data_IF_419218558429
#
_entry.id   IF_419218558429
#
_cell.length_a   1.000
_cell.length_b   1.000
_cell.length_c   1.000
_cell.angle_alpha   90.00
_cell.angle_beta   90.00
_cell.angle_gamma   90.00
#
_symmetry.space_group_name_H-M   'P 1'
#
loop_
_entity.id
_entity.type
_entity.pdbx_description
1 polymer ?
#
# COMPACT_ATOMS: atom_id res chain seq x y z
N UNK A 1 30.55 2.63 -52.01
CA UNK A 1 29.31 2.77 -52.19
C UNK A 1 28.83 3.78 -51.05
N UNK A 2 27.82 4.43 -51.66
CA UNK A 2 27.89 5.78 -50.55
C UNK A 2 26.86 6.06 -49.18
N UNK A 3 27.43 6.99 -48.69
CA UNK A 3 26.68 7.54 -47.37
C UNK A 3 25.03 7.95 -47.51
N UNK A 4 24.74 7.65 -48.97
CA UNK A 4 23.09 8.03 -48.83
C UNK A 4 22.01 7.07 -48.03
N UNK A 5 21.66 7.33 -47.43
CA UNK A 5 20.12 6.97 -46.68
C UNK A 5 21.08 6.57 -44.80
N UNK A 6 22.25 6.81 -44.68
CA UNK A 6 22.57 6.83 -43.07
C UNK A 6 21.81 7.74 -42.69
N UNK A 7 21.98 7.78 -41.64
CA UNK A 7 20.89 9.04 -40.52
C UNK A 7 21.58 9.38 -39.12
N UNK A 8 22.73 8.55 -38.55
CA UNK A 8 23.26 8.07 -37.71
C UNK A 8 24.04 9.41 -37.36
N UNK A 9 24.28 10.44 -37.98
CA UNK A 9 25.05 11.82 -37.48
C UNK A 9 23.62 12.87 -37.03
N UNK A 10 22.53 13.07 -38.06
CA UNK A 10 21.57 13.89 -37.74
C UNK A 10 21.06 12.59 -36.39
N UNK A 11 20.75 11.72 -36.21
CA UNK A 11 20.65 11.16 -35.01
C UNK A 11 21.19 11.64 -33.61
N UNK A 12 22.55 11.68 -33.71
CA UNK A 12 23.20 11.95 -32.69
C UNK A 12 23.15 14.01 -32.35
N UNK A 13 22.90 14.35 -33.31
CA UNK A 13 22.83 15.76 -33.62
C UNK A 13 21.40 16.34 -32.41
N UNK A 14 20.56 15.51 -33.02
CA UNK A 14 19.11 15.27 -32.70
C UNK A 14 19.26 14.55 -31.30
N UNK A 15 20.09 14.41 -30.78
CA UNK A 15 19.92 13.59 -29.30
C UNK A 15 19.35 13.88 -28.53
N UNK A 16 19.36 15.15 -27.60
CA UNK A 16 18.23 16.00 -26.76
C UNK A 16 16.50 15.93 -27.11
N UNK A 17 16.41 16.32 -28.74
CA UNK A 17 15.19 15.96 -28.98
C UNK A 17 14.73 14.60 -28.62
N UNK A 18 15.59 13.80 -28.96
CA UNK A 18 14.73 12.63 -29.29
C UNK A 18 14.70 12.15 -27.57
N UNK A 19 15.64 12.30 -26.53
CA UNK A 19 15.46 11.82 -25.00
C UNK A 19 14.23 12.33 -24.71
N UNK A 20 13.73 14.05 -24.93
CA UNK A 20 12.64 14.19 -24.87
C UNK A 20 11.10 13.44 -25.04
N UNK A 21 11.17 13.74 -26.49
CA UNK A 21 10.40 12.99 -27.09
C UNK A 21 9.92 11.20 -26.79
N UNK A 22 11.04 10.58 -26.76
CA UNK A 22 11.29 9.79 -25.85
C UNK A 22 10.20 9.36 -24.33
N UNK A 23 10.43 10.63 -23.53
CA UNK A 23 10.38 10.66 -22.31
C UNK A 23 8.70 11.19 -22.13
N UNK A 24 8.51 12.03 -23.52
CA UNK A 24 6.98 12.44 -23.31
C UNK A 24 6.28 10.81 -23.98
N UNK A 25 6.67 10.12 -24.64
CA UNK A 25 6.21 8.99 -25.51
C UNK A 25 5.99 7.73 -24.23
N UNK A 26 7.03 7.49 -23.18
CA UNK A 26 7.08 7.02 -21.71
C UNK A 26 6.02 7.31 -20.79
N UNK A 27 5.88 8.59 -20.85
CA UNK A 27 4.97 8.93 -20.01
C UNK A 27 3.98 9.11 -20.17
N UNK A 28 3.46 8.75 -21.57
CA UNK A 28 1.84 8.60 -22.23
C UNK A 28 1.37 6.97 -21.88
N UNK A 29 2.71 6.12 -22.28
CA UNK A 29 2.35 4.68 -21.64
C UNK A 29 2.08 4.66 -20.06
N UNK A 30 3.11 5.15 -19.38
CA UNK A 30 3.07 4.87 -18.09
C UNK A 30 1.79 5.22 -16.96
N UNK A 31 1.18 6.97 -17.51
CA UNK A 31 0.41 7.65 -16.82
C UNK A 31 -0.67 7.64 -17.42
N UNK A 32 -1.12 7.76 -19.00
CA UNK A 32 -1.95 7.90 -19.66
C UNK A 32 -2.58 6.40 -20.06
N UNK A 33 -2.40 4.85 -19.96
CA UNK A 33 -2.22 3.66 -20.85
C UNK A 33 -2.43 4.10 -22.15
N UNK A 34 -1.61 5.01 -22.74
CA UNK A 34 -1.74 5.13 -24.39
C UNK A 34 -1.29 3.60 -25.24
N UNK A 35 -2.73 3.30 -25.86
CA UNK A 35 -1.77 2.17 -26.45
C UNK A 35 -0.96 2.34 -27.94
N UNK A 36 -1.07 3.72 -28.34
CA UNK A 36 0.13 4.08 -29.46
C UNK A 36 1.17 3.69 -28.95
N UNK A 37 1.76 4.71 -27.56
CA UNK A 37 2.73 4.73 -27.09
C UNK A 37 3.17 3.04 -26.35
N UNK A 38 2.37 2.78 -26.43
CA UNK A 38 2.56 0.65 -25.49
C UNK A 38 3.28 0.61 -27.10
N UNK A 39 2.80 0.52 -28.51
CA UNK A 39 3.38 -0.08 -29.44
C UNK A 39 4.57 0.40 -29.98
N UNK A 40 5.09 1.59 -29.68
CA UNK A 40 6.50 1.93 -29.79
C UNK A 40 7.53 1.58 -29.02
N UNK A 41 7.01 1.40 -27.56
CA UNK A 41 7.60 0.38 -26.26
C UNK A 41 7.71 -0.55 -26.57
N UNK A 42 7.11 -1.28 -27.65
CA UNK A 42 6.88 -3.00 -27.81
C UNK A 42 8.00 -2.97 -28.73
N UNK A 43 7.92 -2.20 -29.73
CA UNK A 43 8.88 -2.33 -31.06
C UNK A 43 10.43 -1.78 -30.38
N UNK A 44 10.55 -1.36 -29.25
CA UNK A 44 12.10 -1.11 -28.82
C UNK A 44 12.31 -1.87 -27.87
N UNK A 45 11.47 -2.80 -27.15
CA UNK A 45 12.33 -3.89 -26.52
C UNK A 45 12.29 -4.89 -27.29
N UNK A 46 10.51 -5.46 -28.91
CA UNK A 46 11.87 -6.16 -29.72
C UNK A 46 13.27 -6.03 -30.69
N UNK A 47 13.37 -4.67 -30.81
CA UNK A 47 14.57 -3.78 -31.31
C UNK A 47 15.44 -4.31 -30.23
N UNK A 48 15.74 -4.68 -28.85
CA UNK A 48 17.14 -5.49 -28.50
C UNK A 48 17.22 -6.93 -28.64
N UNK A 49 16.76 -7.38 -28.79
CA UNK A 49 16.64 -9.16 -29.00
C UNK A 49 16.87 -9.84 -30.26
N UNK A 50 16.71 -8.57 -31.42
CA UNK A 50 17.01 -9.30 -32.86
C UNK A 50 15.99 -9.79 -32.70
N UNK A 51 14.40 -9.66 -32.55
CA UNK A 51 13.32 -10.00 -33.31
C UNK A 51 13.08 -9.12 -34.14
N UNK A 52 13.29 -9.17 -34.54
CA UNK A 52 12.93 -8.46 -36.32
C UNK A 52 11.40 -9.12 -36.80
N UNK A 53 10.28 -9.00 -36.35
CA UNK A 53 9.22 -9.63 -36.61
C UNK A 53 8.25 -9.19 -36.20
N UNK A 54 8.05 -7.93 -36.10
CA UNK A 54 6.99 -7.60 -36.20
C UNK A 54 6.55 -6.91 -37.54
N UNK A 55 5.50 -7.43 -38.23
CA UNK A 55 5.12 -6.84 -39.31
C UNK A 55 4.95 -5.14 -39.64
N UNK A 56 5.68 -4.61 -39.68
CA UNK A 56 4.93 -3.27 -40.31
C UNK A 56 4.08 -3.18 -41.12
N UNK A 57 3.17 -3.69 -41.33
CA UNK A 57 2.16 -3.52 -42.47
C UNK A 57 0.64 -3.98 -42.16
N UNK A 58 0.22 -2.58 -42.25
CA UNK A 58 -1.36 -2.81 -42.38
C UNK A 58 -1.84 -0.96 -42.73
N UNK A 59 -2.00 -0.29 -44.02
CA UNK A 59 -2.16 1.02 -44.27
C UNK A 59 -3.47 1.92 -44.06
N UNK A 60 -2.63 2.55 -42.29
CA UNK A 60 -4.13 3.17 -41.87
C UNK A 60 -3.22 4.29 -41.47
N UNK A 61 -3.82 5.44 -41.41
CA UNK A 61 -3.00 6.67 -40.97
C UNK A 61 -2.27 6.54 -39.26
N UNK A 62 -2.61 5.52 -38.77
CA UNK A 62 -1.94 5.58 -37.32
C UNK A 62 -0.20 4.87 -37.62
N UNK A 63 -0.42 3.78 -38.90
CA UNK A 63 1.17 3.59 -39.13
C UNK A 63 2.06 4.28 -39.81
N UNK A 64 1.44 5.30 -40.47
CA UNK A 64 2.97 6.57 -40.76
C UNK A 64 3.18 7.47 -39.13
N UNK A 65 1.99 7.69 -38.71
CA UNK A 65 2.88 8.34 -37.17
C UNK A 65 3.55 7.12 -36.53
N UNK A 66 3.20 6.02 -36.68
CA UNK A 66 4.51 4.72 -35.86
C UNK A 66 5.64 4.63 -36.21
N UNK A 67 5.47 4.73 -37.96
CA UNK A 67 6.61 4.58 -38.85
C UNK A 67 7.39 6.23 -38.27
N UNK A 68 6.69 7.33 -38.72
CA UNK A 68 7.56 8.57 -38.08
C UNK A 68 8.44 8.37 -36.50
N UNK A 69 7.47 7.85 -35.99
CA UNK A 69 8.35 7.78 -34.67
C UNK A 69 8.91 7.19 -34.41
N UNK A 70 9.32 5.66 -34.73
CA UNK A 70 10.04 4.93 -35.01
C UNK A 70 11.57 5.44 -35.93
N UNK A 71 11.82 5.89 -36.62
CA UNK A 71 12.42 6.75 -37.60
C UNK A 71 13.12 7.88 -36.95
N UNK A 72 12.00 9.08 -36.06
CA UNK A 72 12.37 9.61 -35.29
C UNK A 72 13.54 9.42 -33.87
N UNK A 73 12.78 8.28 -33.18
CA UNK A 73 13.86 7.77 -32.22
C UNK A 73 15.29 7.01 -32.85
N UNK A 74 15.51 6.52 -33.95
CA UNK A 74 16.42 6.22 -34.00
C UNK A 74 16.54 4.61 -34.07
N UNK A 75 15.46 3.89 -34.20
CA UNK A 75 15.11 2.16 -33.53
C UNK A 75 15.33 1.58 -35.07
N UNK A 76 15.67 2.41 -36.23
CA UNK A 76 15.80 1.25 -37.70
C UNK A 76 17.61 0.95 -37.26
N UNK A 77 18.06 -0.01 -37.83
CA UNK A 77 19.91 -0.25 -37.47
C UNK A 77 19.82 0.22 -39.09
N UNK A 78 21.27 0.80 -38.54
CA UNK A 78 21.86 1.02 -39.77
C UNK A 78 22.62 0.27 -40.83
N UNK A 79 22.33 0.17 -41.85
CA UNK A 79 22.98 -1.09 -42.72
C UNK A 79 24.45 -0.47 -43.02
N UNK A 80 24.94 0.41 -42.65
CA UNK A 80 26.33 0.65 -43.39
C UNK A 80 27.13 0.03 -41.81
N UNK A 81 28.05 -0.62 -42.60
CA UNK A 81 29.40 -1.38 -41.89
C UNK A 81 29.88 -0.23 -40.83
N UNK A 82 29.73 -0.57 -39.54
CA UNK A 82 30.94 0.07 -38.70
C UNK A 82 30.07 0.76 -37.42
N UNK A 83 28.57 0.81 -38.05
CA UNK A 83 27.65 1.94 -37.65
C UNK A 83 26.79 1.03 -36.28
N UNK A 84 27.19 -0.45 -35.88
CA UNK A 84 26.12 -0.88 -34.49
C UNK A 84 25.97 -0.11 -33.72
N UNK A 85 27.64 0.37 -33.63
CA UNK A 85 27.44 0.55 -31.99
C UNK A 85 26.50 2.19 -31.99
N UNK A 86 26.62 2.60 -33.11
CA UNK A 86 25.44 3.98 -32.63
C UNK A 86 24.06 3.88 -32.62
N UNK A 87 23.21 2.60 -33.14
CA UNK A 87 22.26 1.93 -32.71
C UNK A 87 22.64 1.33 -31.10
N UNK A 88 23.60 0.56 -30.63
CA UNK A 88 23.45 0.42 -29.35
C UNK A 88 23.67 1.09 -28.45
N UNK A 89 24.06 2.52 -28.61
CA UNK A 89 24.21 3.58 -27.76
C UNK A 89 22.66 4.51 -27.47
N UNK A 90 22.03 4.22 -28.98
CA UNK A 90 20.64 4.80 -29.09
C UNK A 90 19.62 4.05 -28.09
N UNK A 91 20.18 2.51 -27.91
CA UNK A 91 19.13 1.49 -27.37
C UNK A 91 19.29 2.47 -26.10
N UNK A 92 20.93 1.99 -25.15
CA UNK A 92 21.19 2.30 -24.27
C UNK A 92 20.36 4.03 -23.67
N UNK A 93 20.74 4.62 -24.45
CA UNK A 93 20.30 6.05 -23.86
C UNK A 93 19.03 6.33 -23.84
N UNK A 94 17.62 5.38 -24.83
CA UNK A 94 16.15 5.29 -24.42
C UNK A 94 15.92 4.59 -23.41
N UNK A 95 16.89 3.60 -23.05
CA UNK A 95 16.61 2.97 -21.43
C UNK A 95 16.94 3.37 -20.78
N UNK A 96 17.54 4.41 -20.26
CA UNK A 96 18.18 4.95 -19.61
C UNK A 96 16.70 6.49 -19.15
N UNK A 97 16.33 6.71 -19.82
CA UNK A 97 15.48 7.70 -19.82
C UNK A 97 13.79 6.81 -19.59
N UNK A 98 13.35 5.61 -20.12
CA UNK A 98 12.89 4.50 -20.03
C UNK A 98 12.58 4.33 -18.38
N UNK A 99 13.71 4.07 -18.16
CA UNK A 99 13.75 3.72 -16.57
C UNK A 99 13.77 5.05 -15.11
N UNK A 100 14.28 5.98 -16.43
CA UNK A 100 13.80 7.29 -15.58
C UNK A 100 12.62 7.53 -15.16
N UNK A 101 11.48 7.24 -16.39
CA UNK A 101 10.45 7.75 -16.42
C UNK A 101 9.17 6.46 -15.71
N UNK A 102 10.05 5.32 -15.40
CA UNK A 102 9.08 3.91 -14.78
C UNK A 102 9.76 4.53 -13.87
N UNK A 103 10.48 5.02 -12.77
CA UNK A 103 10.72 5.39 -11.71
C UNK A 103 10.23 6.18 -10.66
N UNK A 104 9.60 7.21 -11.81
CA UNK A 104 8.93 8.67 -11.36
C UNK A 104 7.27 8.00 -11.38
N UNK A 105 7.04 7.05 -12.45
CA UNK A 105 5.66 6.48 -12.15
C UNK A 105 5.54 6.10 -10.77
N UNK A 106 6.35 5.03 -10.81
CA UNK A 106 6.25 3.75 -9.37
C UNK A 106 6.58 5.05 -7.93
N UNK A 107 7.08 6.02 -7.98
CA UNK A 107 7.16 6.93 -7.35
C UNK A 107 5.61 7.60 -6.91
N UNK A 108 4.93 8.31 -8.10
CA UNK A 108 3.77 8.85 -8.25
C UNK A 108 2.65 7.87 -7.74
N UNK A 109 2.55 6.32 -8.00
CA UNK A 109 1.15 5.69 -8.05
C UNK A 109 1.73 5.30 -6.53
N UNK A 110 2.92 5.11 -5.65
CA UNK A 110 3.16 4.96 -4.58
C UNK A 110 2.61 5.69 -3.72
N UNK A 111 2.93 7.35 -3.96
CA UNK A 111 2.47 8.30 -3.28
C UNK A 111 0.83 8.68 -3.46
N UNK A 112 0.40 8.41 -4.83
CA UNK A 112 -0.99 8.22 -4.37
C UNK A 112 -1.97 7.26 -3.28
N UNK A 113 -1.46 6.20 -3.35
CA UNK A 113 -1.82 5.20 -2.47
C UNK A 113 -1.64 5.57 -1.25
N UNK A 114 -0.58 5.99 -0.70
CA UNK A 114 -0.09 6.51 0.61
C UNK A 114 -1.29 7.92 1.11
N UNK A 115 -1.19 8.51 0.10
CA UNK A 115 -2.47 9.54 0.13
C UNK A 115 -3.40 9.29 0.28
N UNK A 116 -4.39 8.31 -0.51
CA UNK A 116 -5.50 7.49 -0.56
C UNK A 116 -5.79 6.94 0.78
N UNK A 117 -4.70 6.03 1.44
CA UNK A 117 -5.07 5.62 3.22
C UNK A 117 -5.02 6.26 4.20
N UNK A 118 -3.98 7.34 3.65
CA UNK A 118 -4.10 8.89 4.17
C UNK A 118 -5.85 9.69 4.91
N UNK A 119 -6.38 9.28 4.03
CA UNK A 119 -7.50 10.06 3.43
C UNK A 119 -8.69 9.33 3.99
N UNK A 120 -8.79 8.42 3.77
CA UNK A 120 -9.73 7.08 4.42
C UNK A 120 -9.29 7.00 6.17
N UNK A 121 -8.36 6.53 6.17
CA UNK A 121 -7.55 6.88 7.45
C UNK A 121 -8.14 7.74 8.42
N UNK A 122 -8.11 9.31 7.69
CA UNK A 122 -8.48 10.43 9.20
C UNK A 122 -10.04 10.42 8.75
N UNK A 123 -10.74 9.85 7.38
CA UNK A 123 -11.97 9.68 7.95
C UNK A 123 -12.59 8.87 8.43
N UNK A 124 -11.99 7.77 9.05
CA UNK A 124 -12.26 6.93 9.91
C UNK A 124 -11.49 6.35 11.51
N UNK A 125 -12.31 6.70 12.53
CA UNK A 125 -12.04 6.56 14.23
C UNK A 125 -12.67 5.82 14.64
N UNK A 126 -12.18 5.29 15.32
CA UNK A 126 -13.05 4.79 16.65
C UNK A 126 -13.89 5.57 17.55
N UNK A 127 -15.37 5.05 18.05
CA UNK A 127 -15.90 6.21 18.51
C UNK A 127 -15.81 6.54 20.11
N UNK A 128 -15.26 5.78 20.46
CA UNK A 128 -14.76 6.07 22.17
C UNK A 128 -13.87 6.47 22.62
N UNK A 129 -13.10 7.31 21.50
CA UNK A 129 -11.91 8.47 21.77
C UNK A 129 -12.66 10.03 21.30
N UNK A 130 -12.09 11.02 22.04
CA UNK A 130 -12.33 12.24 21.47
C UNK A 130 -10.61 12.69 21.09
N UNK A 131 -10.26 12.89 19.73
CA UNK A 131 -9.67 13.75 19.04
C UNK A 131 -8.91 14.99 18.92
N UNK A 132 -8.34 16.00 20.00
CA UNK A 132 -8.34 17.14 20.16
C UNK A 132 -6.37 17.56 19.51
N UNK A 133 -6.43 18.79 19.59
CA UNK A 133 -4.50 19.60 18.89
C UNK A 133 -4.28 19.96 19.98
N UNK A 134 -3.33 19.64 20.40
CA UNK A 134 -2.52 20.43 21.86
C UNK A 134 -1.96 21.86 21.17
N UNK A 135 -1.29 22.61 21.79
CA UNK A 135 -1.04 24.01 21.56
C UNK A 135 0.12 23.82 20.67
N UNK A 136 0.89 22.79 20.17
CA UNK A 136 2.40 22.39 19.16
C UNK A 136 1.71 21.87 17.97
N UNK A 137 0.31 21.51 17.79
CA UNK A 137 -0.44 21.22 17.06
C UNK A 137 -0.30 19.50 16.64
N UNK A 138 -0.27 18.88 17.62
CA UNK A 138 -0.36 17.50 17.88
C UNK A 138 -1.50 16.87 17.69
N UNK A 139 -1.74 15.63 17.29
CA UNK A 139 -3.30 15.18 17.36
C UNK A 139 -2.60 14.49 18.92
N UNK A 140 -3.75 14.73 19.85
CA UNK A 140 -3.91 13.83 21.49
C UNK A 140 -5.24 13.13 21.30
N UNK A 141 -5.16 11.68 21.90
CA UNK A 141 -6.78 11.31 22.32
C UNK A 141 -6.72 11.53 23.31
N UNK A 142 -8.26 11.08 24.12
CA UNK A 142 -8.72 11.24 25.08
C UNK A 142 -9.80 10.33 25.40
N UNK A 143 -9.92 9.55 26.63
CA UNK A 143 -11.03 8.03 26.08
C UNK A 143 -12.31 9.05 26.89
N UNK A 144 -13.27 9.10 25.73
CA UNK A 144 -14.82 9.35 25.88
C UNK A 144 -15.35 8.49 27.11
N UNK A 145 -15.91 9.54 27.97
CA UNK A 145 -16.29 8.82 28.75
C UNK A 145 -18.36 8.43 29.00
N UNK A 146 -18.38 7.41 28.86
CA UNK A 146 -19.66 7.13 28.54
C UNK A 146 -20.49 6.41 29.63
N UNK A 147 -21.67 6.76 30.05
CA UNK A 147 -22.13 6.75 31.75
C UNK A 147 -23.11 5.48 31.17
N UNK A 148 -23.79 5.28 30.25
CA UNK A 148 -24.53 4.29 30.03
C UNK A 148 -24.12 3.33 29.02
N UNK A 149 -22.47 3.30 29.23
CA UNK A 149 -22.37 1.90 28.01
C UNK A 149 -22.72 0.50 27.83
N UNK A 150 -23.33 -0.03 27.13
CA UNK A 150 -23.25 -1.39 27.28
C UNK A 150 -22.67 -2.06 26.06
N UNK A 151 -21.85 -2.99 26.38
CA UNK A 151 -21.08 -3.73 24.79
C UNK A 151 -22.45 -5.36 24.66
N UNK A 152 -23.52 -5.14 23.69
CA UNK A 152 -24.34 -6.38 23.64
C UNK A 152 -23.65 -7.51 23.20
N UNK A 153 -24.47 -8.38 23.00
CA UNK A 153 -23.66 -10.14 22.54
C UNK A 153 -23.65 -9.72 21.51
N UNK A 154 -24.99 -9.15 20.84
CA UNK A 154 -25.20 -8.64 19.19
C UNK A 154 -23.84 -7.88 18.92
N UNK A 155 -23.31 -7.06 19.42
CA UNK A 155 -21.86 -6.75 19.03
C UNK A 155 -20.63 -7.15 19.22
N UNK A 156 -20.92 -8.04 20.14
CA UNK A 156 -19.60 -9.32 20.50
C UNK A 156 -19.48 -10.05 19.41
N UNK A 157 -20.48 -10.50 19.19
CA UNK A 157 -20.76 -11.24 17.97
C UNK A 157 -20.51 -10.67 16.41
N UNK A 158 -21.06 -9.87 16.19
CA UNK A 158 -20.78 -9.20 15.08
C UNK A 158 -19.17 -8.85 14.50
N UNK A 159 -18.42 -8.19 15.97
CA UNK A 159 -16.78 -8.21 15.72
C UNK A 159 -16.57 -10.13 15.80
N UNK A 160 -16.49 -10.86 16.36
CA UNK A 160 -16.12 -12.26 16.10
C UNK A 160 -16.15 -12.35 14.40
N UNK A 161 -17.36 -12.31 13.94
CA UNK A 161 -17.74 -12.51 12.51
C UNK A 161 -16.71 -11.75 11.81
N UNK A 162 -16.89 -10.73 12.23
CA UNK A 162 -15.58 -9.34 11.10
C UNK A 162 -14.53 -10.52 11.48
N UNK A 163 -13.90 -10.44 12.25
CA UNK A 163 -12.42 -11.40 12.61
C UNK A 163 -12.21 -11.97 12.25
N UNK A 164 -12.97 -13.15 12.28
CA UNK A 164 -12.62 -14.59 11.54
C UNK A 164 -13.10 -14.60 9.98
N UNK A 165 -13.86 -13.92 9.38
CA UNK A 165 -14.12 -13.68 7.79
C UNK A 165 -12.69 -12.58 7.36
N UNK A 166 -12.22 -12.09 8.21
CA UNK A 166 -11.01 -11.06 8.01
C UNK A 166 -9.88 -12.15 7.84
N UNK A 167 -9.34 -13.09 9.00
CA UNK A 167 -8.49 -14.17 9.05
C UNK A 167 -8.41 -14.83 7.87
N UNK A 168 -10.12 -15.76 7.85
CA UNK A 168 -10.16 -16.60 6.72
C UNK A 168 -9.71 -15.98 5.31
N UNK A 169 -9.92 -15.02 4.67
CA UNK A 169 -9.72 -14.09 3.50
C UNK A 169 -8.32 -13.62 3.46
N UNK A 170 -7.45 -13.57 4.38
CA UNK A 170 -6.45 -13.29 4.40
C UNK A 170 -5.22 -14.01 4.62
N UNK A 171 -5.61 -15.22 5.38
CA UNK A 171 -4.47 -15.75 5.71
C UNK A 171 -3.93 -17.01 5.32
N UNK A 172 -4.56 -17.22 3.43
CA UNK A 172 -3.71 -18.00 2.93
C UNK A 172 -2.36 -16.47 1.80
N UNK A 173 -2.72 -15.27 2.38
CA UNK A 173 -1.71 -14.21 1.41
C UNK A 173 -0.28 -13.98 2.97
N UNK A 174 0.01 -14.93 2.40
CA UNK A 174 1.93 -14.70 2.95
C UNK A 174 2.41 -13.71 3.39
N UNK A 175 1.94 -12.31 2.42
CA UNK A 175 2.09 -10.63 2.85
C UNK A 175 1.41 -10.42 4.06
N UNK A 176 0.18 -11.19 4.61
CA UNK A 176 -0.88 -10.34 5.61
C UNK A 176 -0.05 -11.06 6.73
N UNK A 177 0.54 -12.04 6.85
CA UNK A 177 0.85 -12.56 8.10
C UNK A 177 1.67 -11.82 9.12
N UNK A 178 2.51 -10.55 8.77
CA UNK A 178 3.26 -9.91 9.73
C UNK A 178 2.14 -9.03 10.26
N UNK A 179 1.04 -8.92 9.54
CA UNK A 179 0.32 -7.43 10.07
C UNK A 179 -0.76 -8.30 11.36
N UNK A 180 -1.18 -9.90 10.80
CA UNK A 180 -1.92 -11.22 11.41
C UNK A 180 -1.42 -10.85 12.95
N UNK A 181 0.10 -11.08 12.78
CA UNK A 181 1.30 -11.13 14.00
C UNK A 181 1.25 -10.19 14.85
N UNK A 182 1.14 -8.63 14.43
CA UNK A 182 1.27 -7.77 15.14
C UNK A 182 -0.15 -7.57 15.29
N UNK A 183 -1.11 -7.63 14.92
CA UNK A 183 -2.31 -7.41 15.45
C UNK A 183 -2.70 -7.96 16.87
N UNK A 184 -2.33 -9.68 17.23
CA UNK A 184 -2.33 -10.52 17.61
C UNK A 184 -1.68 -9.97 18.49
N UNK A 185 -0.37 -9.73 18.67
CA UNK A 185 0.41 -9.19 19.66
C UNK A 185 -0.11 -7.69 20.83
N UNK A 186 -0.44 -6.63 19.54
CA UNK A 186 -1.36 -5.65 20.13
C UNK A 186 -2.71 -6.05 21.20
N UNK A 187 -3.34 -7.06 20.92
CA UNK A 187 -4.27 -7.65 21.51
C UNK A 187 -3.81 -7.97 22.88
N UNK A 188 -2.37 -8.93 22.85
CA UNK A 188 -2.33 -9.07 23.67
C UNK A 188 -1.23 -8.56 24.69
N UNK A 189 -0.82 -7.22 24.05
CA UNK A 189 -0.17 -6.02 25.15
C UNK A 189 -1.12 -5.33 25.98
N UNK A 190 -2.69 -5.38 25.17
CA UNK A 190 -3.52 -4.91 26.03
C UNK A 190 -4.46 -5.51 27.47
N UNK A 191 -4.36 -7.07 26.83
CA UNK A 191 -4.38 -8.02 28.06
C UNK A 191 -3.71 -7.97 29.13
N UNK A 192 -2.08 -7.73 28.98
CA UNK A 192 -1.10 -7.54 30.42
C UNK A 192 -1.04 -6.29 30.99
N UNK A 193 -1.58 -4.71 30.23
CA UNK A 193 -2.04 -3.60 30.90
C UNK A 193 -3.56 -3.53 31.28
N UNK A 194 -3.48 -2.64 32.56
CA UNK A 194 -4.66 -1.91 32.75
C UNK A 194 -4.88 -0.50 31.93
N UNK A 195 -3.77 -0.28 31.28
CA UNK A 195 -4.28 1.16 30.40
C UNK A 195 -4.17 0.69 28.91
N UNK A 196 -4.61 1.46 28.09
CA UNK A 196 -4.44 0.94 27.20
C UNK A 196 -3.16 1.44 26.21
N UNK A 197 -2.91 0.25 25.35
CA UNK A 197 -1.34 0.27 24.95
C UNK A 197 -1.95 0.26 23.26
N UNK A 198 -0.85 1.58 23.23
CA UNK A 198 -1.34 1.68 21.61
C UNK A 198 -0.56 0.82 20.59
N UNK A 199 -0.67 0.53 19.75
CA UNK A 199 -0.12 -0.26 18.17
C UNK A 199 0.68 0.89 17.67
N UNK A 200 2.13 0.81 17.65
CA UNK A 200 2.64 2.00 16.68
C UNK A 200 2.88 1.43 15.25
N UNK A 201 2.88 1.82 14.30
CA UNK A 201 2.67 1.21 13.04
C UNK A 201 2.76 1.74 11.69
N UNK A 202 3.54 1.96 11.13
CA UNK A 202 3.84 2.62 9.20
C UNK A 202 2.57 1.96 8.64
N UNK A 203 2.14 3.08 7.95
CA UNK A 203 1.36 3.12 7.18
C UNK A 203 1.64 2.52 6.05
N UNK A 204 2.69 2.22 5.72
CA UNK A 204 3.18 0.56 4.92
C UNK A 204 2.64 -0.51 4.74
N UNK A 205 2.59 -0.71 6.65
CA UNK A 205 2.41 -2.14 6.29
C UNK A 205 0.53 -2.34 5.29
N UNK A 206 -0.08 -1.31 5.66
CA UNK A 206 -1.52 -1.45 5.10
C UNK A 206 -0.89 -1.63 3.04
N UNK A 207 -0.79 -0.38 2.89
CA UNK A 207 -0.51 -0.14 1.16
C UNK A 207 0.33 -0.87 0.63
N UNK A 208 1.50 -1.49 1.41
CA UNK A 208 2.48 -2.60 0.76
C UNK A 208 2.22 -3.65 0.92
N UNK A 209 1.37 -4.03 2.16
CA UNK A 209 0.84 -6.24 2.37
C UNK A 209 -0.15 -6.29 1.95
N UNK A 210 -0.35 -7.43 1.34
CA UNK A 210 -1.25 -8.23 1.19
C UNK A 210 -1.84 -8.11 -0.25
N UNK A 211 -3.62 -8.27 -0.56
CA UNK A 211 -3.95 -8.56 -1.79
C UNK A 211 -4.58 -6.98 -2.54
N UNK A 212 -4.98 -6.45 -3.25
CA UNK A 212 -5.28 -5.45 -3.49
C UNK A 212 -6.43 -4.78 -2.79
N UNK A 213 -7.41 -6.00 -2.20
CA UNK A 213 -8.94 -5.18 -1.15
C UNK A 213 -7.74 -5.35 0.14
N UNK A 214 -6.31 -5.70 0.98
CA UNK A 214 -6.32 -5.87 2.34
C UNK A 214 -6.84 -4.32 2.58
N UNK A 215 -5.98 -3.62 2.48
CA UNK A 215 -5.97 -1.76 2.79
C UNK A 215 -6.97 -1.14 3.19
N UNK A 216 -8.46 -1.90 2.50
CA UNK A 216 -9.76 -1.77 2.58
C UNK A 216 -10.30 -2.47 4.05
N UNK A 217 -9.92 -3.68 3.39
CA UNK A 217 -10.76 -4.64 4.94
C UNK A 217 -9.39 -4.54 5.88
N UNK A 218 -8.70 -4.33 6.24
CA UNK A 218 -7.46 -4.05 7.29
C UNK A 218 -7.90 -2.78 8.39
N UNK A 219 -8.08 -1.72 7.29
CA UNK A 219 -8.82 -0.26 8.32
C UNK A 219 -9.70 -0.32 8.31
N UNK A 220 -11.23 -1.08 7.72
CA UNK A 220 -12.55 -1.75 8.33
C UNK A 220 -12.62 -2.31 9.20
N UNK A 221 -11.69 -3.42 9.77
CA UNK A 221 -11.35 -4.34 10.67
C UNK A 221 -11.02 -3.64 11.98
N UNK A 222 -9.50 -2.80 12.05
CA UNK A 222 -9.00 -2.17 13.25
C UNK A 222 -10.44 -1.13 13.46
N UNK A 223 -10.75 -0.32 12.47
CA UNK A 223 -11.79 0.67 13.38
C UNK A 223 -13.41 0.67 12.99
N UNK A 224 -13.91 -0.49 12.44
CA UNK A 224 -15.58 -0.87 12.09
C UNK A 224 -15.63 -2.22 13.15
N UNK A 225 -15.10 -2.90 13.28
CA UNK A 225 -14.96 -4.00 13.89
C UNK A 225 -14.34 -3.98 15.77
N UNK A 226 -13.20 -3.70 15.21
CA UNK A 226 -12.24 -3.66 17.19
C UNK A 226 -12.67 -2.17 17.59
N UNK A 227 -12.89 -1.20 16.98
CA UNK A 227 -13.08 0.15 17.55
C UNK A 227 -11.87 0.81 17.94
N UNK A 228 -10.65 0.43 17.11
CA UNK A 228 -9.88 1.50 16.87
C UNK A 228 -9.80 2.61 17.13
N UNK A 229 -8.95 3.59 17.40
CA UNK A 229 -9.14 4.93 17.28
C UNK A 229 -7.62 5.32 17.30
N UNK A 230 -6.69 6.22 16.29
CA UNK A 230 -5.52 6.07 15.84
C UNK A 230 -5.32 7.73 15.53
N UNK A 231 -4.17 8.65 16.51
CA UNK A 231 -3.36 9.71 15.66
C UNK A 231 -2.43 9.27 14.63
N UNK A 232 -2.03 10.57 14.21
CA UNK A 232 -0.28 10.37 13.63
C UNK A 232 0.56 10.43 14.39
N UNK A 233 1.69 9.77 14.85
CA UNK A 233 2.60 9.54 15.37
C UNK A 233 3.78 10.66 15.95
N UNK A 234 3.31 11.54 16.94
CA UNK A 234 4.57 12.76 16.97
C UNK A 234 5.73 12.00 16.50
N UNK A 235 6.29 12.81 15.48
CA UNK A 235 7.66 11.81 15.05
C UNK A 235 9.10 12.17 15.42
N UNK A 236 9.25 10.61 16.14
CA UNK A 236 10.55 10.30 16.97
C UNK A 236 11.54 9.65 15.64
N UNK A 237 11.81 10.76 15.00
CA UNK A 237 12.86 10.59 13.65
C UNK A 237 13.30 11.89 13.84
N UNK A 238 14.87 12.18 13.92
CA UNK A 238 15.45 13.08 13.66
C UNK A 238 15.75 12.77 12.26
N UNK A 239 15.67 14.25 11.78
CA UNK A 239 15.72 14.65 10.06
C UNK A 239 16.89 14.28 9.62
N UNK A 240 16.57 13.18 8.63
CA UNK A 240 17.48 12.89 7.69
C UNK A 240 18.18 11.62 7.50
N UNK A 241 16.60 10.35 7.92
CA UNK A 241 16.62 9.14 7.28
C UNK A 241 15.42 8.39 6.88
N UNK A 242 14.37 9.55 6.41
CA UNK A 242 13.37 8.71 5.99
C UNK A 242 13.43 8.77 4.48
N UNK A 243 14.00 7.85 3.87
CA UNK A 243 13.68 7.70 2.23
C UNK A 243 12.68 7.87 1.53
N UNK A 244 11.40 7.99 2.19
CA UNK A 244 10.25 8.37 1.47
C UNK A 244 9.42 9.29 2.67
N UNK A 245 9.22 10.85 2.25
CA UNK A 245 8.85 11.45 3.25
C UNK A 245 7.41 11.79 3.78
N UNK A 246 6.73 10.41 2.81
CA UNK A 246 5.53 10.52 2.64
C UNK A 246 4.52 9.36 3.51
N UNK A 247 5.33 8.05 4.13
CA UNK A 247 5.23 7.09 4.81
C UNK A 247 4.83 7.58 6.09
N UNK A 248 3.72 7.50 6.55
CA UNK A 248 3.59 8.42 8.01
C UNK A 248 3.49 7.17 8.51
N UNK A 249 3.93 7.63 10.02
CA UNK A 249 3.16 6.12 11.39
C UNK A 249 2.40 6.64 12.08
N UNK A 250 1.78 5.69 12.32
CA UNK A 250 0.21 5.89 13.30
C UNK A 250 0.71 5.10 14.51
N UNK A 251 -0.20 6.13 15.88
CA UNK A 251 -0.41 5.07 16.71
C UNK A 251 -1.76 4.71 17.11
N UNK A 252 -2.17 3.28 16.86
CA UNK A 252 -3.30 2.86 17.11
C UNK A 252 -3.79 2.63 18.36
N UNK A 253 -5.07 2.61 18.97
CA UNK A 253 -5.48 2.89 20.05
C UNK A 253 -6.56 1.98 20.48
N UNK A 254 -6.55 0.64 20.99
CA UNK A 254 -7.48 -0.69 21.29
C UNK A 254 -8.62 0.43 22.21
N UNK A 255 -9.67 -0.13 21.31
CA UNK A 255 -11.11 0.06 22.29
C UNK A 255 -10.82 -0.06 23.90
N UNK A 256 -11.05 1.28 25.07
CA UNK A 256 -10.68 1.02 26.21
C UNK A 256 -11.94 0.45 26.66
N UNK A 257 -13.10 -0.06 26.28
CA UNK A 257 -14.76 -0.35 26.70
C UNK A 257 -14.68 -2.12 26.19
N UNK A 258 -13.29 -2.57 25.72
CA UNK A 258 -13.51 -3.84 25.06
C UNK A 258 -12.95 -4.73 26.43
N UNK A 259 -13.09 -5.77 26.83
CA UNK A 259 -13.06 -6.19 28.05
C UNK A 259 -11.53 -7.64 27.98
N UNK A 260 -11.26 -7.80 28.76
CA UNK A 260 -10.03 -8.91 28.40
C UNK A 260 -11.01 -9.95 28.49
N UNK A 261 -12.34 -10.53 28.79
CA UNK A 261 -13.36 -11.35 28.21
C UNK A 261 -12.85 -11.60 26.81
N UNK A 262 -13.63 -10.56 26.32
CA UNK A 262 -13.31 -10.22 24.53
C UNK A 262 -12.16 -10.18 24.05
N UNK A 263 -11.05 -10.01 24.33
CA UNK A 263 -9.67 -9.78 24.05
C UNK A 263 -8.80 -11.14 24.01
N UNK A 264 -9.56 -12.25 24.60
CA UNK A 264 -9.34 -13.41 24.68
C UNK A 264 -10.01 -14.64 24.03
N UNK A 265 -11.21 -13.82 23.50
CA UNK A 265 -12.01 -14.62 22.63
C UNK A 265 -11.25 -14.05 21.44
N UNK A 266 -11.45 -13.01 20.64
CA UNK A 266 -10.56 -13.05 19.84
C UNK A 266 -8.88 -13.05 19.43
N UNK A 267 -8.36 -13.31 20.20
CA UNK A 267 -6.63 -14.06 20.26
C UNK A 267 -6.84 -15.19 19.51
N UNK A 268 -8.03 -16.29 20.10
CA UNK A 268 -8.42 -17.29 19.87
C UNK A 268 -8.61 -17.76 18.42
N UNK A 269 -8.98 -16.95 17.71
CA UNK A 269 -9.33 -16.81 16.44
C UNK A 269 -8.14 -16.72 15.47
N UNK A 270 -7.15 -16.58 15.92
CA UNK A 270 -6.05 -16.24 15.29
C UNK A 270 -5.29 -17.41 15.12
N UNK A 271 -4.36 -17.73 14.09
CA UNK A 271 -3.92 -19.29 13.87
C UNK A 271 -2.68 -19.42 14.69
N UNK A 272 -2.34 -20.75 15.47
CA UNK A 272 -0.50 -20.41 15.94
C UNK A 272 0.06 -19.85 15.11
N UNK A 273 1.43 -19.61 15.98
CA UNK A 273 2.07 -18.25 15.43
C UNK A 273 2.88 -18.98 15.10
N UNK A 274 3.20 -20.49 14.86
CA UNK A 274 3.74 -21.22 13.64
C UNK A 274 3.65 -21.33 12.29
N UNK A 275 2.24 -20.68 11.95
CA UNK A 275 1.72 -20.95 10.83
C UNK A 275 1.57 -19.41 10.18
N UNK A 276 2.28 -18.57 11.15
CA UNK A 276 2.34 -17.30 10.69
C UNK A 276 3.71 -16.77 10.11
N UNK A 277 4.16 -16.21 8.73
CA UNK A 277 5.36 -16.11 8.43
C UNK A 277 5.60 -14.73 9.23
N UNK A 278 7.33 -14.48 8.89
CA UNK A 278 7.67 -12.67 9.19
C UNK A 278 7.39 -12.68 10.47
N UNK A 279 7.64 -11.25 10.90
CA UNK A 279 7.80 -11.25 12.30
C UNK A 279 6.41 -10.28 12.15
N UNK A 280 5.88 -9.79 13.55
CA UNK A 280 4.71 -9.27 13.62
C UNK A 280 5.83 -7.50 13.33
N UNK A 281 4.40 -6.92 13.00
CA UNK A 281 4.34 -5.55 12.58
C UNK A 281 4.30 -4.49 13.80
N UNK A 282 5.06 -3.32 13.67
CA UNK A 282 4.66 -2.37 14.75
C UNK A 282 5.57 -2.35 15.74
N UNK A 283 5.39 -1.95 16.82
CA UNK A 283 5.55 -1.89 18.10
C UNK A 283 5.22 -1.36 19.26
N UNK A 284 5.28 -1.96 20.46
CA UNK A 284 4.48 -1.60 21.64
C UNK A 284 4.86 -0.06 22.51
N UNK A 285 3.22 1.02 22.37
CA UNK A 285 3.54 2.27 22.96
C UNK A 285 2.75 2.10 23.93
N UNK A 286 3.12 2.56 25.81
CA UNK A 286 2.51 2.66 26.40
C UNK A 286 2.00 3.78 26.88
N UNK A 287 0.83 4.12 27.07
CA UNK A 287 0.11 5.36 27.66
C UNK A 287 -0.64 5.14 29.24
N UNK A 288 -1.15 6.35 29.24
CA UNK A 288 -1.53 6.71 30.19
C UNK A 288 -3.17 6.58 29.89
N UNK A 289 -3.69 6.02 29.55
CA UNK A 289 -4.95 6.11 29.71
C UNK A 289 -5.74 4.47 30.00
N UNK A 290 -6.79 4.38 30.63
CA UNK A 290 -7.05 3.71 31.21
C UNK A 290 -7.86 2.67 30.68
N UNK A 291 -7.82 1.46 30.65
CA UNK A 291 -9.54 0.98 29.96
C UNK A 291 -10.24 0.86 30.96
N UNK A 292 -11.48 1.40 30.28
CA UNK A 292 -12.69 1.47 31.34
C UNK A 292 -12.87 -0.04 31.94
N UNK A 293 -13.36 -1.33 31.08
CA UNK A 293 -13.93 -2.32 30.84
C UNK A 293 -12.90 -3.83 30.86
N UNK A 294 -11.94 -3.38 31.57
CA UNK A 294 -10.78 -4.54 31.85
C UNK A 294 -12.07 -5.98 32.49
N UNK A 295 -12.69 -5.51 33.41
CA UNK A 295 -13.34 -6.94 34.18
C UNK A 295 -14.70 -7.26 33.75
N UNK A 296 -14.89 -6.42 32.51
CA UNK A 296 -16.54 -6.87 31.57
C UNK A 296 -17.58 -6.11 31.91
N UNK A 297 -17.43 -5.48 33.26
CA UNK A 297 -18.54 -5.09 34.20
C UNK A 297 -19.28 -4.38 33.06
N UNK A 298 -19.06 -3.87 31.82
CA UNK A 298 -20.03 -2.95 30.85
C UNK A 298 -20.40 -4.45 29.77
N UNK A 299 -20.15 -5.65 30.11
CA UNK A 299 -20.50 -6.31 29.08
C UNK A 299 -21.78 -6.95 29.43
N UNK A 300 -22.87 -7.22 28.46
CA UNK A 300 -23.68 -7.67 28.99
C UNK A 300 -23.89 -8.83 29.17
N UNK A 301 -24.78 -9.08 30.34
CA UNK A 301 -24.04 -10.58 30.70
C UNK A 301 -25.24 -11.45 30.25
N UNK A 302 -24.70 -12.87 30.00
CA UNK A 302 -25.42 -13.58 29.08
C UNK A 302 -26.55 -14.03 29.85
N UNK A 303 -27.74 -13.96 29.32
CA UNK A 303 -29.08 -14.60 29.63
C UNK A 303 -28.83 -16.18 30.18
N UNK A 304 -29.35 -15.82 31.38
CA UNK A 304 -29.09 -18.03 32.28
C UNK A 304 -29.71 -18.90 31.03
N UNK A 305 -30.41 -19.38 30.18
CA UNK A 305 -30.95 -20.04 29.16
C UNK A 305 -29.31 -20.35 27.95
N UNK A 306 -28.87 -19.08 27.96
CA UNK A 306 -27.22 -19.41 26.83
C UNK A 306 -26.40 -20.24 27.62
N UNK A 307 -26.12 -20.12 29.16
CA UNK A 307 -25.04 -20.81 29.89
C UNK A 307 -25.38 -22.66 29.67
N UNK A 308 -26.60 -23.14 28.95
CA UNK A 308 -27.15 -24.29 29.17
C UNK A 308 -27.47 -25.14 27.91
N UNK A 309 -27.60 -24.30 26.65
CA UNK A 309 -27.45 -24.79 25.44
C UNK A 309 -26.39 -24.94 24.33
N UNK A 310 -25.53 -25.91 25.18
CA UNK A 310 -24.12 -26.17 24.64
C UNK A 310 -24.27 -27.47 24.67
N UNK A 311 -24.99 -27.99 25.41
CA UNK A 311 -25.82 -29.80 25.05
C UNK A 311 -26.78 -29.95 24.52
N UNK A 312 -26.73 -29.96 22.80
CA UNK A 312 -27.37 -30.95 22.72
C UNK A 312 -26.73 -31.36 21.05
#
# INVERSE_FOLDING_TARGET
MGSDGCQCASLEDNRVVRQQRWRELCAKFYYDEDESAKRVLDHFEASKVDEISISAVEETGADEQFNETVQMLGLHKCMVPGHEENFNQTIQMLEVVKNEVRAGYHDHVSNQRYSEFDTQAKETQGTNFEIWTDSNARQQLSVRVQHDYLRTIENHTKTMERMEVFIEKHLSNVGSHPFLAGLRAALQWNLESSTVVAWKLSDAVFVESGDSEFTHNALALLVLALNFSHCESAASGTPGTAKNPHVKTRDWYLDPYMSDHDIRQLIRLFPSAKRLEGRPTGTKMLTKMDRTNVHGQLDESPKFFNRWCVVL
#
